data_IF_519382308394
#
_entry.id   IF_519382308394
#
_cell.length_a   1.000
_cell.length_b   1.000
_cell.length_c   1.000
_cell.angle_alpha   90.00
_cell.angle_beta   90.00
_cell.angle_gamma   90.00
#
_symmetry.space_group_name_H-M   'P 1'
#
loop_
_entity.id
_entity.type
_entity.pdbx_description
1 polymer ?
#
# COMPACT_ATOMS: atom_id res chain seq x y z
N UNK A 1 14.06 -13.75 -17.60
CA UNK A 1 13.17 -14.74 -17.69
C UNK A 1 12.17 -15.00 -16.69
N UNK A 2 10.75 -15.12 -17.20
CA UNK A 2 9.61 -14.75 -16.07
C UNK A 2 9.51 -15.67 -14.93
N UNK A 3 9.69 -15.23 -13.66
CA UNK A 3 9.43 -15.86 -12.35
C UNK A 3 8.25 -16.77 -12.29
N UNK A 4 8.74 -17.95 -11.66
CA UNK A 4 7.60 -18.88 -11.89
C UNK A 4 7.41 -19.26 -10.41
N UNK A 5 7.83 -18.88 -9.44
CA UNK A 5 7.74 -18.48 -7.77
C UNK A 5 7.75 -17.74 -7.28
N UNK A 6 7.34 -17.56 -5.91
CA UNK A 6 7.24 -15.99 -5.45
C UNK A 6 8.13 -16.57 -3.67
N UNK A 7 8.85 -15.66 -2.91
CA UNK A 7 9.28 -15.26 -2.43
C UNK A 7 9.31 -14.43 -1.24
N UNK A 8 9.52 -14.41 0.26
CA UNK A 8 9.30 -13.30 0.98
C UNK A 8 9.03 -11.93 0.72
N UNK A 9 7.77 -11.25 0.99
CA UNK A 9 8.18 -9.39 1.26
C UNK A 9 9.53 -8.78 1.95
N UNK A 10 9.92 -7.80 1.33
CA UNK A 10 10.73 -7.29 1.59
C UNK A 10 10.42 -5.43 0.71
N UNK A 11 11.44 -4.30 1.37
CA UNK A 11 11.46 -3.39 1.12
C UNK A 11 10.35 -2.31 0.67
N UNK A 12 9.28 -2.56 2.14
CA UNK A 12 7.95 -1.68 2.29
C UNK A 12 8.46 -0.44 2.34
N UNK A 13 8.10 0.58 1.57
CA UNK A 13 8.22 2.02 1.45
C UNK A 13 6.94 2.44 1.25
N UNK A 14 6.97 3.85 1.83
CA UNK A 14 5.48 4.56 1.92
C UNK A 14 5.54 5.99 1.31
N UNK A 15 4.62 6.85 0.54
CA UNK A 15 4.94 8.38 0.27
C UNK A 15 3.95 8.92 0.24
N UNK A 16 3.73 9.75 1.73
CA UNK A 16 2.21 10.45 2.08
C UNK A 16 1.65 11.43 1.39
N UNK A 17 0.37 11.30 0.82
CA UNK A 17 -0.41 12.35 -0.32
C UNK A 17 -0.78 13.59 0.40
N UNK A 18 -0.22 14.57 0.19
CA UNK A 18 -0.61 15.75 0.97
C UNK A 18 -1.54 16.53 0.44
N UNK A 19 -1.49 16.49 -0.40
CA UNK A 19 -3.25 17.08 -1.19
C UNK A 19 -3.52 16.13 -2.58
N UNK A 20 -4.65 16.57 -3.01
CA UNK A 20 -5.16 16.24 -4.24
C UNK A 20 -5.96 17.56 -4.52
N UNK A 21 -5.69 18.20 -5.86
CA UNK A 21 -6.39 19.53 -6.28
C UNK A 21 -7.60 19.00 -7.16
N UNK A 22 -8.98 18.93 -7.23
CA UNK A 22 -9.97 18.56 -8.03
C UNK A 22 -9.83 19.43 -9.08
N UNK A 23 -9.31 20.62 -9.03
CA UNK A 23 -9.38 21.29 -10.79
C UNK A 23 -8.37 20.94 -11.55
N UNK A 24 -6.65 21.00 -11.18
CA UNK A 24 -5.80 20.75 -11.74
C UNK A 24 -5.45 18.46 -11.93
N UNK A 25 -6.33 18.21 -11.85
CA UNK A 25 -6.32 16.55 -11.09
C UNK A 25 -4.57 16.05 -10.82
N UNK A 26 -4.14 16.89 -10.10
CA UNK A 26 -3.29 16.34 -9.32
C UNK A 26 -2.94 16.16 -8.01
N UNK A 27 -2.18 15.35 -7.64
CA UNK A 27 -1.96 15.00 -6.63
C UNK A 27 -0.45 15.86 -6.03
N UNK A 28 -0.21 16.19 -5.05
CA UNK A 28 0.71 16.34 -4.36
C UNK A 28 1.14 15.63 -2.49
N UNK A 29 2.48 15.80 -3.10
CA UNK A 29 3.06 14.38 -1.75
C UNK A 29 4.20 15.16 -1.02
N UNK A 30 4.49 14.53 0.11
CA UNK A 30 5.33 14.80 1.32
C UNK A 30 7.11 15.41 0.53
N UNK A 31 7.19 16.05 1.33
CA UNK A 31 8.33 16.87 0.55
C UNK A 31 9.62 15.93 1.18
N UNK A 32 9.60 15.18 2.45
CA UNK A 32 10.48 14.07 2.78
C UNK A 32 10.40 13.11 2.26
N UNK A 33 10.00 12.74 1.00
CA UNK A 33 9.76 11.91 -0.41
C UNK A 33 9.86 10.14 0.17
N UNK A 34 10.00 9.21 -0.53
CA UNK A 34 9.92 8.06 -0.10
C UNK A 34 10.59 7.56 0.86
N UNK A 35 9.57 7.53 2.28
CA UNK A 35 10.18 6.62 3.33
C UNK A 35 9.88 4.94 3.77
N UNK A 36 11.46 4.38 3.84
CA UNK A 36 11.35 3.07 4.60
C UNK A 36 10.59 2.89 5.66
N UNK A 37 9.38 1.67 5.18
CA UNK A 37 9.37 1.10 6.68
C UNK A 37 9.29 -0.58 6.78
N UNK A 38 10.98 -0.25 7.71
CA UNK A 38 11.46 -1.33 8.01
C UNK A 38 10.72 -2.90 9.06
N UNK A 39 10.74 -3.54 8.41
CA UNK A 39 10.48 -5.08 9.55
C UNK A 39 9.32 -5.74 8.99
N UNK A 40 8.89 -5.57 7.71
CA UNK A 40 7.50 -6.46 7.22
C UNK A 40 7.52 -7.44 7.09
N UNK A 41 7.01 -8.53 7.56
CA UNK A 41 6.57 -9.61 6.92
C UNK A 41 5.61 -10.34 6.23
N UNK A 42 4.44 -9.93 6.15
CA UNK A 42 3.85 -10.60 5.04
C UNK A 42 2.37 -9.45 4.83
N UNK A 43 2.12 -9.41 3.30
CA UNK A 43 1.37 -8.56 3.15
C UNK A 43 -0.29 -9.67 2.01
N UNK A 44 -0.98 -9.38 2.73
CA UNK A 44 -2.15 -9.51 2.06
C UNK A 44 -3.20 -8.89 1.51
N UNK A 45 -3.66 -8.75 0.35
CA UNK A 45 -4.95 -7.51 -0.03
C UNK A 45 -5.54 -8.32 -0.73
N UNK A 46 -6.63 -8.68 -0.59
CA UNK A 46 -7.87 -9.28 -1.43
C UNK A 46 -8.57 -8.09 -2.42
N UNK A 47 -9.08 -8.09 -3.62
CA UNK A 47 -9.66 -7.37 -4.61
C UNK A 47 -11.11 -6.91 -3.49
N UNK A 48 -11.62 -6.12 -4.19
CA UNK A 48 -12.56 -5.35 -3.26
C UNK A 48 -13.40 -4.83 -4.44
N UNK A 49 -14.75 -5.41 -4.45
CA UNK A 49 -15.59 -4.96 -5.50
C UNK A 49 -17.22 -5.76 -5.56
N UNK A 50 -18.13 -4.87 -6.32
CA UNK A 50 -19.23 -5.49 -5.82
C UNK A 50 -19.69 -5.94 -7.82
N UNK A 51 -20.87 -6.71 -7.40
CA UNK A 51 -21.23 -7.32 -8.58
C UNK A 51 -22.76 -6.49 -8.62
N UNK A 52 -23.10 -5.79 -9.68
CA UNK A 52 -24.68 -5.27 -10.03
C UNK A 52 -25.05 -6.07 -11.09
N UNK A 53 -25.50 -7.01 -10.79
CA UNK A 53 -26.68 -7.62 -11.79
C UNK A 53 -28.20 -7.43 -12.31
N UNK A 54 -28.30 -7.07 -13.55
CA UNK A 54 -29.37 -6.59 -13.82
C UNK A 54 -30.22 -7.99 -14.47
N UNK A 55 -31.65 -8.37 -14.36
CA UNK A 55 -32.33 -9.57 -14.51
C UNK A 55 -32.88 -9.00 -15.03
N UNK A 56 -33.33 -9.76 -16.50
CA UNK A 56 -34.45 -9.87 -17.20
C UNK A 56 -34.67 -11.01 -17.95
N UNK A 57 -36.08 -11.85 -18.13
CA UNK A 57 -36.71 -12.59 -18.65
C UNK A 57 -36.32 -13.90 -17.60
N UNK A 58 -36.31 -13.64 -15.85
CA UNK A 58 -36.26 -13.82 -15.16
C UNK A 58 -34.47 -15.01 -14.97
N UNK A 59 -33.73 -13.90 -15.54
CA UNK A 59 -32.02 -14.60 -15.81
C UNK A 59 -31.41 -13.50 -15.38
N UNK A 60 -30.46 -13.67 -14.81
CA UNK A 60 -29.30 -12.42 -15.12
C UNK A 60 -28.73 -12.07 -16.54
N UNK A 61 -29.43 -11.15 -17.15
CA UNK A 61 -29.29 -10.75 -18.30
C UNK A 61 -28.01 -9.69 -18.63
N UNK A 62 -27.23 -9.03 -17.88
CA UNK A 62 -26.39 -8.37 -17.38
C UNK A 62 -25.74 -8.24 -16.41
N UNK A 63 -24.16 -8.07 -16.40
CA UNK A 63 -23.40 -8.13 -14.63
C UNK A 63 -22.40 -7.10 -15.14
N UNK A 64 -22.57 -6.44 -14.40
CA UNK A 64 -21.09 -5.18 -14.08
C UNK A 64 -20.74 -5.16 -12.42
N UNK A 65 -19.33 -5.66 -12.62
CA UNK A 65 -18.43 -5.77 -11.59
C UNK A 65 -17.93 -3.62 -11.80
N UNK A 66 -17.95 -3.80 -10.43
CA UNK A 66 -17.28 -2.01 -9.66
C UNK A 66 -15.65 -2.59 -9.14
N UNK A 67 -15.13 -2.08 -9.55
CA UNK A 67 -13.64 -2.36 -8.96
C UNK A 67 -13.23 -1.50 -7.82
N UNK A 68 -13.20 -1.95 -6.79
CA UNK A 68 -13.61 -0.86 -5.69
C UNK A 68 -11.90 -0.72 -5.14
N UNK A 69 -11.00 -1.37 -5.25
CA UNK A 69 -9.65 -2.06 -5.36
C UNK A 69 -9.17 -2.91 -4.33
N UNK A 70 -8.45 -2.94 -3.30
CA UNK A 70 -8.37 -3.65 -2.87
C UNK A 70 -7.96 -3.65 -1.00
N UNK A 71 -8.57 -4.81 0.00
CA UNK A 71 -8.49 -4.70 1.26
C UNK A 71 -7.65 -5.84 1.70
N UNK A 72 -6.67 -5.99 2.78
CA UNK A 72 -6.31 -6.88 3.94
C UNK A 72 -4.78 -5.94 4.77
N UNK A 73 -4.30 -7.25 5.13
CA UNK A 73 -3.33 -7.06 6.16
C UNK A 73 -1.90 -6.59 5.81
N UNK A 74 -1.15 -5.74 6.51
CA UNK A 74 0.20 -5.83 5.99
C UNK A 74 0.65 -5.77 8.51
N UNK A 75 1.52 -7.26 7.77
CA UNK A 75 1.96 -7.83 8.83
C UNK A 75 3.31 -6.96 8.98
N UNK A 76 3.84 -6.42 10.43
CA UNK A 76 5.08 -6.11 10.62
C UNK A 76 5.75 -5.93 11.91
N UNK A 77 6.90 -6.70 12.12
CA UNK A 77 7.39 -6.86 13.45
C UNK A 77 7.01 -5.80 13.91
N UNK A 78 7.46 -4.46 13.95
CA UNK A 78 7.25 -3.38 14.62
C UNK A 78 6.86 -2.30 13.90
N UNK A 79 5.73 -1.39 14.33
CA UNK A 79 4.93 -0.60 13.01
C UNK A 79 6.02 0.96 14.11
N UNK A 80 6.64 1.61 13.12
CA UNK A 80 7.39 2.52 13.63
C UNK A 80 6.47 4.07 13.85
N UNK A 81 7.11 4.55 15.09
CA UNK A 81 6.28 5.45 15.54
C UNK A 81 5.61 6.44 14.40
N UNK A 82 6.89 7.09 13.98
CA UNK A 82 7.05 7.68 12.60
C UNK A 82 5.65 8.16 11.91
N UNK A 83 5.30 6.35 11.76
CA UNK A 83 4.43 6.00 10.64
C UNK A 83 3.13 6.51 11.38
N UNK A 84 2.72 6.24 12.36
CA UNK A 84 1.93 6.10 13.11
C UNK A 84 1.75 7.70 13.62
N UNK A 85 2.53 8.52 13.88
CA UNK A 85 2.35 9.67 13.78
C UNK A 85 1.66 10.64 12.55
N UNK A 86 2.38 10.30 11.59
CA UNK A 86 1.92 10.83 9.68
C UNK A 86 0.72 10.02 9.39
N UNK A 87 0.25 8.95 9.29
CA UNK A 87 -0.47 7.96 8.84
C UNK A 87 -2.02 7.93 9.19
N UNK A 88 -1.80 7.56 10.84
CA UNK A 88 -3.13 8.09 12.10
C UNK A 88 -3.10 9.23 12.69
N UNK A 89 -1.99 10.27 12.61
CA UNK A 89 -2.60 11.49 13.48
C UNK A 89 -2.37 10.91 15.00
N UNK A 90 -1.94 10.23 15.65
CA UNK A 90 -0.96 10.10 16.67
C UNK A 90 -0.24 11.55 16.92
N UNK A 91 -0.21 11.54 18.46
CA UNK A 91 -0.01 12.37 18.75
C UNK A 91 1.00 12.21 20.14
N UNK A 92 2.35 12.96 20.44
CA UNK A 92 3.31 12.62 21.16
C UNK A 92 3.03 13.67 22.63
N UNK A 93 2.54 13.24 23.94
CA UNK A 93 2.30 14.50 24.66
C UNK A 93 4.18 14.60 25.19
N UNK A 94 3.65 15.61 26.47
CA UNK A 94 4.85 16.04 27.00
C UNK A 94 5.89 15.20 27.78
N UNK A 95 5.42 14.07 28.12
CA UNK A 95 5.84 12.80 29.31
C UNK A 95 6.12 12.15 27.83
N UNK A 96 5.87 12.05 26.49
CA UNK A 96 6.76 11.30 25.65
C UNK A 96 5.73 9.99 25.37
N UNK A 97 4.82 9.96 25.70
CA UNK A 97 3.24 9.36 25.71
C UNK A 97 2.79 9.11 24.13
N UNK A 98 2.72 8.26 23.39
CA UNK A 98 1.92 8.59 22.18
C UNK A 98 0.53 7.99 22.27
N UNK A 99 -0.02 9.06 21.81
CA UNK A 99 -1.99 9.14 22.15
C UNK A 99 -2.50 9.35 20.79
N UNK A 100 -3.58 8.91 20.77
CA UNK A 100 -4.02 8.64 19.54
C UNK A 100 -5.78 9.39 19.59
N UNK A 101 -5.81 10.28 19.07
CA UNK A 101 -7.41 11.25 19.31
C UNK A 101 -8.45 10.11 18.05
N UNK A 102 -9.49 10.27 18.76
CA UNK A 102 -10.47 10.13 18.13
C UNK A 102 -11.41 10.33 16.98
N UNK A 103 -10.80 11.83 17.02
CA UNK A 103 -11.09 12.19 15.90
C UNK A 103 -9.82 13.12 14.97
N UNK A 104 -9.07 12.50 14.74
CA UNK A 104 -7.66 12.25 14.37
C UNK A 104 -7.93 11.86 12.65
N UNK A 105 -7.30 12.88 11.50
CA UNK A 105 -7.92 12.26 10.45
C UNK A 105 -6.04 11.44 9.57
N UNK A 106 -6.99 10.41 9.46
CA UNK A 106 -6.05 9.37 8.74
C UNK A 106 -5.43 9.88 7.45
N UNK A 107 -4.27 10.04 7.13
CA UNK A 107 -3.47 10.56 5.86
C UNK A 107 -3.04 9.34 4.62
N UNK A 108 -3.88 9.97 3.83
CA UNK A 108 -3.64 8.74 2.62
C UNK A 108 -2.07 8.44 2.10
N UNK A 109 -1.64 7.77 1.78
CA UNK A 109 -0.40 7.17 1.17
C UNK A 109 0.08 6.54 0.00
N UNK A 110 0.48 6.74 -0.62
CA UNK A 110 1.22 5.54 -1.55
C UNK A 110 2.37 4.40 -0.75
N UNK A 111 1.67 3.10 -1.40
CA UNK A 111 2.52 2.19 -1.14
C UNK A 111 3.59 1.27 -2.28
N UNK A 112 4.81 1.22 -1.75
CA UNK A 112 5.52 0.33 -2.51
C UNK A 112 5.80 -0.89 -1.72
N UNK A 113 6.20 -1.95 -2.52
CA UNK A 113 7.01 -3.08 -1.96
C UNK A 113 7.34 -4.15 -2.96
N UNK A 114 8.22 -5.10 -2.56
CA UNK A 114 8.73 -6.24 -3.09
C UNK A 114 8.39 -7.51 -3.11
N UNK A 115 8.47 -8.45 -3.56
CA UNK A 115 8.25 -9.85 -3.67
C UNK A 115 9.29 -10.44 -4.30
N UNK A 116 9.94 -10.97 -3.44
CA UNK A 116 11.51 -11.79 -4.30
C UNK A 116 10.39 -12.80 -5.62
N UNK A 117 11.51 -12.94 -6.21
CA UNK A 117 10.94 -14.08 -7.52
C UNK A 117 11.98 -14.90 -7.34
N UNK A 118 12.36 -15.96 -8.28
CA UNK A 118 13.26 -16.84 -8.33
C UNK A 118 14.01 -16.31 -9.65
N UNK A 119 13.71 -15.55 -10.57
CA UNK A 119 14.70 -14.81 -11.53
C UNK A 119 14.55 -13.24 -11.27
N UNK A 120 13.52 -12.27 -10.90
CA UNK A 120 13.77 -10.79 -10.57
C UNK A 120 13.20 -10.50 -9.53
N UNK A 121 13.11 -9.69 -8.63
CA UNK A 121 12.00 -9.27 -8.09
C UNK A 121 10.93 -8.50 -8.49
N UNK A 122 9.79 -8.59 -8.12
CA UNK A 122 8.80 -7.89 -8.49
C UNK A 122 8.69 -6.76 -7.98
N UNK A 123 8.31 -5.46 -8.24
CA UNK A 123 8.10 -4.38 -7.30
C UNK A 123 6.90 -4.18 -7.74
N UNK A 124 6.13 -3.89 -6.48
CA UNK A 124 4.58 -2.60 -6.72
C UNK A 124 4.46 -1.25 -6.27
N UNK A 125 3.38 -0.62 -6.43
CA UNK A 125 3.20 0.24 -6.08
C UNK A 125 0.98 0.04 -6.06
N UNK A 126 0.94 0.58 -4.83
CA UNK A 126 0.00 0.85 -4.45
C UNK A 126 -0.23 2.59 -4.51
N UNK A 127 -1.14 3.12 -5.53
CA UNK A 127 -1.19 4.38 -5.37
C UNK A 127 -1.97 5.59 -4.62
N UNK A 128 -2.96 4.55 -4.16
CA UNK A 128 -3.47 5.93 -3.03
C UNK A 128 -4.10 4.66 -1.83
N UNK A 129 -3.83 4.86 -1.12
CA UNK A 129 -3.90 4.01 0.59
C UNK A 129 -4.34 4.82 1.33
N UNK A 130 -4.99 3.83 2.09
CA UNK A 130 -5.60 4.62 3.76
C UNK A 130 -5.47 3.26 4.77
N UNK A 131 -5.26 3.43 6.08
CA UNK A 131 -4.79 2.52 7.01
C UNK A 131 -5.31 2.58 7.80
N UNK A 132 -6.37 1.18 8.89
CA UNK A 132 -6.72 1.51 10.06
C UNK A 132 -5.80 1.22 10.77
N UNK A 133 -6.16 1.52 12.38
CA UNK A 133 -5.42 1.53 13.64
C UNK A 133 -5.02 0.00 13.32
N UNK A 134 -4.39 0.19 13.98
CA UNK A 134 -3.25 -1.76 14.38
C UNK A 134 -3.96 -1.72 15.53
N UNK A 135 -4.21 -3.39 15.18
CA UNK A 135 -4.49 -3.92 16.87
C UNK A 135 -3.54 -4.18 17.67
N UNK A 136 -4.03 -3.79 19.03
CA UNK A 136 -3.02 -4.13 20.03
C UNK A 136 -2.74 -5.50 20.46
N UNK A 137 -1.38 -5.93 20.47
CA UNK A 137 -1.20 -7.83 21.05
C UNK A 137 0.09 -7.89 21.59
N UNK A 138 -0.14 -8.19 22.60
CA UNK A 138 1.01 -8.65 22.82
C UNK A 138 1.41 -10.28 23.89
N UNK A 139 1.63 -10.89 23.56
CA UNK A 139 2.29 -11.99 23.90
C UNK A 139 3.47 -12.56 24.86
N UNK A 140 3.19 -13.46 25.61
CA UNK A 140 4.42 -13.76 26.90
C UNK A 140 5.35 -14.43 25.78
N UNK A 141 6.80 -14.46 26.11
CA UNK A 141 7.50 -15.23 26.02
C UNK A 141 7.78 -16.94 25.99
N UNK A 142 7.65 -17.55 25.13
CA UNK A 142 7.61 -19.23 25.30
C UNK A 142 8.67 -19.63 25.28
N UNK A 143 8.72 -21.46 25.23
CA UNK A 143 10.44 -21.85 25.13
C UNK A 143 11.25 -21.26 23.99
N UNK A 144 10.19 -21.08 23.03
CA UNK A 144 10.70 -20.81 22.00
C UNK A 144 10.35 -19.40 21.42
N UNK A 145 11.23 -18.31 20.79
CA UNK A 145 11.41 -17.17 21.04
C UNK A 145 11.22 -16.49 19.33
N UNK A 146 9.51 -16.68 19.37
CA UNK A 146 8.90 -16.24 18.03
C UNK A 146 8.35 -14.62 18.34
N UNK A 147 8.89 -13.54 17.75
CA UNK A 147 8.71 -12.21 17.85
C UNK A 147 7.49 -12.10 17.33
N UNK A 148 6.68 -11.35 18.18
CA UNK A 148 4.91 -10.99 18.08
C UNK A 148 5.49 -9.63 16.92
N UNK A 149 3.82 -9.80 15.99
CA UNK A 149 3.82 -8.96 14.84
C UNK A 149 2.60 -8.11 14.88
N UNK A 150 2.98 -6.74 15.01
CA UNK A 150 1.61 -5.74 14.49
C UNK A 150 0.95 -5.91 13.04
N UNK A 151 -0.07 -5.88 13.31
CA UNK A 151 -0.80 -6.00 11.56
C UNK A 151 -1.86 -4.73 11.56
N UNK A 152 -1.73 -3.78 10.38
CA UNK A 152 -2.82 -2.59 9.96
C UNK A 152 -3.18 -3.32 8.79
N UNK A 153 -4.61 -2.97 8.93
CA UNK A 153 -5.66 -2.79 7.86
C UNK A 153 -5.32 -2.04 6.89
N UNK A 154 -4.54 -1.96 5.98
CA UNK A 154 -4.83 -1.64 4.34
C UNK A 154 -5.37 -1.39 3.68
N UNK A 155 -6.46 -0.25 2.94
CA UNK A 155 -7.46 0.39 1.92
C UNK A 155 -6.90 0.54 0.54
N UNK A 156 -6.74 -0.14 -0.61
CA UNK A 156 -6.02 0.50 -1.53
C UNK A 156 -7.22 0.83 -2.56
N UNK A 157 -7.39 2.02 -2.82
CA UNK A 157 -8.54 2.77 -3.35
C UNK A 157 -8.20 2.80 -4.80
N UNK A 158 -9.12 3.25 -5.98
CA UNK A 158 -8.30 4.13 -7.23
C UNK A 158 -8.11 5.77 -6.80
N UNK A 159 -6.98 6.29 -7.84
CA UNK A 159 -7.13 7.54 -7.43
C UNK A 159 -8.40 8.03 -8.39
N UNK A 160 -8.18 9.24 -8.12
CA UNK A 160 -9.40 10.44 -8.29
C UNK A 160 -9.46 10.55 -9.43
N UNK A 161 -8.12 11.20 -9.97
CA UNK A 161 -7.75 11.04 -11.52
C UNK A 161 -7.64 10.25 -12.45
N UNK A 162 -7.51 9.20 -12.42
CA UNK A 162 -7.17 8.15 -13.53
C UNK A 162 -7.53 6.79 -13.30
N UNK A 163 -8.43 6.31 -12.02
CA UNK A 163 -8.65 5.54 -11.14
C UNK A 163 -7.61 3.73 -11.64
N UNK A 164 -6.57 4.49 -11.50
CA UNK A 164 -5.80 3.55 -11.23
C UNK A 164 -5.19 3.15 -9.87
N UNK A 165 -5.46 1.86 -9.35
CA UNK A 165 -5.07 1.20 -8.16
C UNK A 165 -4.30 0.74 -7.63
N UNK A 166 -3.51 -0.12 -8.64
CA UNK A 166 -2.07 -0.67 -8.85
C UNK A 166 -1.26 -0.52 -9.98
N UNK A 167 0.55 -0.87 -9.73
CA UNK A 167 1.06 -0.90 -10.95
C UNK A 167 2.38 -2.20 -10.02
N UNK A 168 2.35 -2.48 -11.17
CA UNK A 168 3.66 -3.38 -10.68
C UNK A 168 5.03 -3.97 -12.21
N UNK A 169 6.59 -3.94 -11.83
CA UNK A 169 6.87 -3.99 -12.64
C UNK A 169 7.62 -5.39 -11.71
N UNK A 170 8.08 -6.65 -13.25
CA UNK A 170 8.81 -7.21 -12.84
C UNK A 170 10.31 -8.23 -13.77
N UNK A 171 10.49 -6.79 -14.50
CA UNK A 171 11.64 -7.27 -15.50
C UNK A 171 12.57 -5.80 -15.40
N UNK A 172 13.82 -6.20 -15.21
CA UNK A 172 14.84 -5.38 -14.82
C UNK A 172 15.85 -5.09 -16.25
N UNK A 173 15.27 -5.73 -17.30
CA UNK A 173 15.18 -5.42 -18.97
C UNK A 173 16.26 -4.51 -19.24
N UNK A 174 17.26 -3.99 -20.06
CA UNK A 174 17.54 -2.64 -20.73
C UNK A 174 16.89 -1.89 -20.56
N UNK A 175 15.47 -1.70 -21.25
CA UNK A 175 14.49 -1.00 -21.32
C UNK A 175 14.08 -0.49 -20.23
N UNK A 176 14.07 -1.45 -19.00
CA UNK A 176 12.57 -1.00 -18.03
C UNK A 176 13.50 -0.54 -16.61
N UNK A 177 15.08 -1.08 -16.60
CA UNK A 177 16.20 -0.71 -15.95
C UNK A 177 16.09 0.44 -15.19
N UNK A 178 16.29 1.59 -15.98
CA UNK A 178 15.96 2.90 -15.36
C UNK A 178 14.79 2.71 -14.31
N UNK A 179 13.37 3.04 -14.67
CA UNK A 179 12.37 2.94 -13.92
C UNK A 179 12.71 1.92 -12.59
N UNK A 180 13.18 0.64 -13.15
CA UNK A 180 13.28 -0.62 -12.14
C UNK A 180 14.46 0.36 -11.18
N UNK A 181 15.53 0.76 -11.46
CA UNK A 181 16.37 1.01 -10.36
C UNK A 181 15.79 2.17 -9.61
N UNK A 182 14.88 3.06 -10.17
CA UNK A 182 14.85 4.37 -9.45
C UNK A 182 13.72 4.55 -8.81
N UNK A 183 13.33 3.36 -8.44
CA UNK A 183 11.35 2.86 -7.96
C UNK A 183 10.99 3.33 -6.64
N UNK A 184 12.61 3.69 -5.84
CA UNK A 184 12.17 4.43 -4.48
C UNK A 184 12.53 5.76 -4.24
N UNK A 185 12.74 6.34 -5.67
CA UNK A 185 13.70 7.85 -5.79
C UNK A 185 12.39 8.22 -5.59
N UNK A 186 11.60 8.48 -6.84
CA UNK A 186 10.27 9.51 -7.04
C UNK A 186 9.14 8.35 -7.02
N UNK A 187 7.70 9.39 -6.81
CA UNK A 187 6.74 8.41 -7.00
C UNK A 187 6.61 8.24 -9.06
N UNK A 188 6.09 7.13 -9.21
CA UNK A 188 6.44 6.50 -10.17
C UNK A 188 4.89 6.92 -10.93
N UNK A 189 4.50 7.39 -12.30
CA UNK A 189 3.31 7.98 -13.09
C UNK A 189 3.16 6.89 -14.01
N UNK A 190 2.27 6.97 -14.23
CA UNK A 190 1.65 5.66 -15.19
C UNK A 190 1.89 6.76 -16.68
N UNK A 191 2.41 6.66 -18.01
CA UNK A 191 2.62 7.22 -19.16
C UNK A 191 2.29 6.09 -20.26
N UNK A 192 1.27 6.43 -20.82
CA UNK A 192 0.70 5.16 -22.01
C UNK A 192 0.93 6.46 -22.96
N UNK A 193 2.05 7.22 -23.38
CA UNK A 193 2.13 8.05 -24.64
C UNK A 193 2.97 6.99 -25.32
N UNK A 194 2.79 6.75 -26.54
CA UNK A 194 3.80 6.15 -27.66
C UNK A 194 4.65 6.49 -27.77
N UNK A 195 6.11 5.87 -27.77
CA UNK A 195 6.97 6.33 -28.00
C UNK A 195 7.26 6.58 -29.67
#
# INVERSE_FOLDING_TARGET
MANKVKFGLSNVHVLFIESYDAKTKKYTYDTEGIQAIPGAVNISLDPQGDTTDFYADNIAYFSQAANTGYQGDLEMALIPDWFRQKALGEKVDKNGVQVEASDAVQKEFVLFFEINGDTAKTRYVLYRNSVARPSIKGQTTENSISPATDSMTITAMPRENDHYTKGSIASDDTQHKAIYDAWYETMHEPDFTST
#
